data_IF_196560190283
#
_entry.id   IF_196560190283
#
_cell.length_a   1.000
_cell.length_b   1.000
_cell.length_c   1.000
_cell.angle_alpha   90.00
_cell.angle_beta   90.00
_cell.angle_gamma   90.00
#
_symmetry.space_group_name_H-M   'P 1'
#
loop_
_entity.id
_entity.type
_entity.pdbx_description
1 polymer ?
#
# COMPACT_ATOMS: atom_id res chain seq x y z
N UNK A 1 9.71 -4.62 -16.85
CA UNK A 1 9.69 -5.13 -15.95
C UNK A 1 8.94 -5.02 -14.33
N UNK A 2 8.64 -6.05 -13.70
CA UNK A 2 7.55 -5.60 -13.16
C UNK A 2 8.30 -5.35 -11.76
N UNK A 3 9.34 -5.31 -11.46
CA UNK A 3 9.72 -4.81 -10.18
C UNK A 3 9.28 -4.47 -9.15
N UNK A 4 8.65 -3.01 -10.00
CA UNK A 4 8.48 -1.78 -9.17
C UNK A 4 7.00 -1.94 -8.41
N UNK A 5 5.93 -2.86 -8.77
CA UNK A 5 5.35 -3.14 -8.17
C UNK A 5 5.25 -4.12 -7.24
N UNK A 6 6.01 -5.08 -7.14
CA UNK A 6 7.01 -6.29 -5.96
C UNK A 6 6.99 -5.04 -4.96
N UNK A 7 7.74 -4.66 -5.55
CA UNK A 7 8.98 -3.77 -4.36
C UNK A 7 7.65 -2.57 -3.88
N UNK A 8 6.73 -1.88 -4.26
CA UNK A 8 5.92 -1.42 -3.81
C UNK A 8 4.84 -2.34 -2.78
N UNK A 9 4.49 -3.14 -3.06
CA UNK A 9 3.86 -4.22 -2.15
C UNK A 9 4.62 -4.42 -0.96
N UNK A 10 5.99 -4.72 -1.59
CA UNK A 10 6.25 -5.77 -0.36
C UNK A 10 6.62 -4.15 0.70
N UNK A 11 6.71 -3.42 0.54
CA UNK A 11 6.54 -1.99 0.72
C UNK A 11 5.62 -1.48 2.41
N UNK A 12 4.45 -1.99 1.08
CA UNK A 12 2.99 -1.46 1.85
C UNK A 12 2.79 -2.37 2.61
N UNK A 13 2.98 -3.56 2.47
CA UNK A 13 3.04 -3.95 3.56
C UNK A 13 3.79 -4.13 5.24
N UNK A 14 4.82 -3.70 4.87
CA UNK A 14 5.61 -3.48 5.96
C UNK A 14 5.40 -2.46 6.53
N UNK A 15 4.48 -0.99 5.88
CA UNK A 15 4.27 -0.03 6.63
C UNK A 15 3.00 -0.66 7.46
N UNK A 16 1.88 -1.08 6.88
CA UNK A 16 1.18 -1.07 7.09
C UNK A 16 1.07 -2.33 8.49
N UNK A 17 1.90 -3.48 8.38
CA UNK A 17 2.55 -3.94 9.72
C UNK A 17 2.66 -3.09 10.59
N UNK A 18 3.94 -1.89 10.01
CA UNK A 18 4.63 -1.39 11.28
C UNK A 18 3.10 -0.24 11.67
N UNK A 19 2.20 -0.21 11.25
CA UNK A 19 1.31 0.99 11.92
C UNK A 19 0.45 -0.19 13.00
N UNK A 20 0.30 -1.51 12.88
CA UNK A 20 -0.66 -2.07 13.19
C UNK A 20 -2.15 -2.48 12.69
N UNK A 21 -2.02 -1.96 11.63
CA UNK A 21 -3.53 -2.36 10.94
C UNK A 21 -3.25 -3.50 10.18
N UNK A 22 -4.47 -4.39 9.92
CA UNK A 22 -4.85 -5.50 9.35
C UNK A 22 -4.93 -5.05 7.57
N UNK A 23 -5.40 -5.68 6.79
CA UNK A 23 -5.31 -5.47 5.25
C UNK A 23 -6.91 -4.54 5.52
N UNK A 24 -7.96 -5.51 6.05
CA UNK A 24 -9.12 -4.23 6.45
C UNK A 24 -9.43 -4.06 6.78
N UNK A 25 -8.38 -3.16 7.59
CA UNK A 25 -8.18 -1.76 8.31
C UNK A 25 -7.97 -1.08 7.48
N UNK A 26 -7.09 -1.11 6.69
CA UNK A 26 -6.19 -0.27 5.32
C UNK A 26 -7.71 -0.13 4.88
N UNK A 27 -8.00 -1.43 3.83
CA UNK A 27 -8.92 -1.19 3.04
C UNK A 27 -9.83 0.05 3.51
N UNK A 28 -10.35 -0.50 4.93
CA UNK A 28 -11.68 0.61 5.44
C UNK A 28 -11.00 1.98 4.96
N UNK A 29 -9.81 1.97 5.61
CA UNK A 29 -9.23 3.80 5.65
C UNK A 29 -9.38 4.32 4.62
N UNK A 30 -9.27 3.34 3.34
CA UNK A 30 -8.45 3.69 1.76
C UNK A 30 -9.81 3.69 0.86
N UNK A 31 -11.33 3.47 1.48
CA UNK A 31 -12.27 2.96 0.75
C UNK A 31 -11.80 1.97 -0.33
N UNK A 32 -10.86 1.17 0.17
CA UNK A 32 -10.13 -0.12 -0.80
C UNK A 32 -11.09 -1.15 -0.29
N UNK A 33 -10.78 -2.18 -1.45
CA UNK A 33 -11.14 -3.68 -1.61
C UNK A 33 -10.10 -3.89 -0.47
N UNK A 34 -10.50 -4.96 0.50
CA UNK A 34 -9.59 -6.24 0.72
C UNK A 34 -8.57 -6.52 0.13
N UNK A 35 -9.52 -7.38 -1.31
CA UNK A 35 -8.96 -8.00 -2.32
C UNK A 35 -7.84 -6.59 -3.03
N UNK A 36 -8.28 -5.72 -3.25
CA UNK A 36 -7.22 -4.79 -3.80
C UNK A 36 -6.21 -4.50 -3.05
N UNK A 37 -6.27 -4.65 -1.98
CA UNK A 37 -4.87 -4.46 -0.63
C UNK A 37 -4.57 -5.37 -0.79
N UNK A 38 -4.52 -6.86 -0.76
CA UNK A 38 -4.48 -7.99 -0.89
C UNK A 38 -3.29 -7.76 -2.22
N UNK A 39 -4.20 -8.04 -3.39
CA UNK A 39 -2.81 -7.82 -4.46
C UNK A 39 -2.28 -6.76 -4.81
N UNK A 40 -2.32 -5.33 -3.97
CA UNK A 40 -1.04 -5.03 -4.29
C UNK A 40 0.03 -5.14 -3.28
N UNK A 41 -0.20 -5.84 -2.24
CA UNK A 41 0.55 -6.41 -1.41
C UNK A 41 1.49 -7.39 -1.71
N UNK A 42 0.99 -8.18 -2.93
CA UNK A 42 1.38 -9.43 -3.54
C UNK A 42 2.26 -8.97 -4.75
N UNK A 43 2.21 -7.68 -5.06
CA UNK A 43 2.63 -7.24 -6.56
C UNK A 43 1.88 -7.61 -7.68
N UNK A 44 0.80 -8.11 -7.74
CA UNK A 44 -0.12 -8.36 -8.71
C UNK A 44 -0.41 -7.20 -9.37
N UNK A 45 -0.55 -5.77 -8.82
CA UNK A 45 -0.89 -4.69 -9.68
C UNK A 45 -0.76 -3.44 -8.76
N UNK A 46 -0.66 -2.65 -8.81
CA UNK A 46 0.06 -1.50 -8.37
C UNK A 46 -0.95 -0.52 -8.10
N UNK A 47 -1.38 0.49 -7.03
CA UNK A 47 -2.26 1.36 -7.28
C UNK A 47 -2.41 2.97 -8.12
N UNK A 48 -3.17 3.17 -8.09
CA UNK A 48 -3.68 4.62 -9.41
C UNK A 48 -3.04 5.62 -8.49
N UNK A 49 -2.65 6.71 -8.99
CA UNK A 49 -2.50 8.01 -8.30
C UNK A 49 -3.29 8.43 -7.19
N UNK A 50 -4.46 8.14 -7.26
CA UNK A 50 -5.81 8.71 -6.18
C UNK A 50 -5.41 7.62 -5.25
N UNK A 51 -5.27 6.47 -5.37
CA UNK A 51 -5.16 5.47 -4.07
C UNK A 51 -3.73 5.84 -3.45
N UNK A 52 -2.99 6.09 -4.40
CA UNK A 52 -1.45 6.85 -3.44
C UNK A 52 -1.47 7.65 -2.17
N UNK A 53 -2.44 8.43 -2.75
CA UNK A 53 -2.65 9.78 -1.75
C UNK A 53 -3.56 9.02 -0.48
N UNK A 54 -4.28 8.12 -1.08
CA UNK A 54 -4.71 7.73 -0.26
C UNK A 54 -4.31 6.60 1.50
N UNK A 55 -4.11 5.69 0.50
CA UNK A 55 -2.91 4.95 1.14
C UNK A 55 -2.10 6.12 2.49
N UNK A 56 -1.64 6.70 1.42
CA UNK A 56 -0.30 7.31 2.70
C UNK A 56 -0.93 8.31 3.53
N UNK A 57 -2.43 8.99 3.23
CA UNK A 57 -2.88 9.37 4.36
C UNK A 57 -3.38 8.34 5.28
N UNK A 58 -4.11 7.34 4.94
CA UNK A 58 -4.28 6.39 6.05
C UNK A 58 -3.47 5.90 6.55
N UNK A 59 -1.86 5.57 6.11
CA UNK A 59 -0.87 5.37 6.71
C UNK A 59 0.00 6.48 7.71
N UNK A 60 -0.71 7.71 7.59
CA UNK A 60 0.28 9.23 8.00
C UNK A 60 1.79 8.88 7.53
N UNK A 61 1.67 9.06 6.33
CA UNK A 61 2.85 9.27 5.63
C UNK A 61 3.04 9.98 4.23
N UNK A 62 3.91 10.45 3.57
CA UNK A 62 4.08 11.47 2.49
C UNK A 62 4.15 10.19 1.72
N UNK A 63 3.63 10.53 0.49
CA UNK A 63 3.45 9.69 -0.57
C UNK A 63 5.28 9.18 -1.37
N UNK A 64 5.89 10.13 -1.13
CA UNK A 64 7.16 9.37 -1.59
C UNK A 64 7.83 7.95 -0.54
N UNK A 65 7.37 7.93 0.93
CA UNK A 65 7.81 7.44 1.66
C UNK A 65 7.16 5.86 1.51
N UNK A 66 6.05 5.67 0.74
CA UNK A 66 5.87 4.39 0.15
C UNK A 66 6.82 3.77 -0.73
N UNK A 67 7.60 4.85 -1.60
CA UNK A 67 8.44 4.37 -2.36
C UNK A 67 10.13 4.29 -1.96
N UNK A 68 9.89 4.16 -0.82
CA UNK A 68 11.51 4.30 -0.21
C UNK A 68 12.29 2.63 0.14
N UNK A 69 12.76 2.05 -1.17
CA UNK A 69 13.14 0.55 -1.11
C UNK A 69 14.35 0.85 -0.98
N UNK A 70 14.44 -0.33 0.37
CA UNK A 70 16.16 -0.59 0.58
C UNK A 70 17.40 -1.24 -0.38
#
# INVERSE_FOLDING_TARGET
MARLKVQFGTRLKLLRVERGLTQEQLADATDLTIESISNMERGIFGPRFDNLEKIAAALELEVHQLFQFD
#
